data_IF_548889226396
#
_entry.id   IF_548889226396
#
_cell.length_a   1.000
_cell.length_b   1.000
_cell.length_c   1.000
_cell.angle_alpha   90.00
_cell.angle_beta   90.00
_cell.angle_gamma   90.00
#
_symmetry.space_group_name_H-M   'P 1'
#
loop_
_entity.id
_entity.type
_entity.pdbx_description
1 polymer ?
#
# COMPACT_ATOMS: atom_id res chain seq x y z
N UNK A 1 -10.23 -7.67 -5.61
CA UNK A 1 -8.71 -7.02 -6.17
C UNK A 1 -8.24 -7.99 -6.96
N UNK A 2 -8.19 -9.21 -7.39
CA UNK A 2 -8.11 -9.67 -8.35
C UNK A 2 -7.89 -9.37 -9.83
N UNK A 3 -9.19 -8.47 -10.27
CA UNK A 3 -9.90 -7.50 -11.31
C UNK A 3 -9.34 -6.33 -11.62
N UNK A 4 -9.06 -5.68 -10.48
CA UNK A 4 -8.42 -4.16 -10.70
C UNK A 4 -7.47 -3.96 -10.59
N UNK A 5 -6.79 -2.64 -11.10
CA UNK A 5 -5.41 -2.30 -11.57
C UNK A 5 -4.71 -1.37 -10.47
N UNK A 6 -5.80 -0.35 -9.87
CA UNK A 6 -5.06 0.66 -9.15
C UNK A 6 -6.14 0.32 -8.01
N UNK A 7 -5.77 0.73 -6.77
CA UNK A 7 -6.40 0.76 -5.34
C UNK A 7 -6.02 2.09 -5.33
N UNK A 8 -7.38 2.61 -5.11
CA UNK A 8 -7.92 4.13 -4.48
C UNK A 8 -8.12 4.44 -2.74
N UNK A 9 -7.45 5.01 -1.88
CA UNK A 9 -7.73 4.88 -0.67
C UNK A 9 -7.86 6.62 -0.28
N UNK A 10 -9.13 7.08 -0.61
CA UNK A 10 -9.73 8.72 -0.24
C UNK A 10 -10.07 8.82 1.44
N UNK A 11 -9.15 8.64 2.30
CA UNK A 11 -8.91 8.34 3.35
C UNK A 11 -8.52 9.73 4.31
N UNK A 12 -9.26 10.02 4.97
CA UNK A 12 -9.16 11.26 6.10
C UNK A 12 -7.74 11.15 7.04
N UNK A 13 -8.14 10.07 7.38
CA UNK A 13 -6.83 9.35 8.10
C UNK A 13 -6.62 7.40 7.62
N UNK A 14 -5.29 6.99 7.83
CA UNK A 14 -5.00 6.34 7.87
C UNK A 14 -4.08 5.22 9.34
N UNK A 15 -4.72 4.37 9.87
CA UNK A 15 -3.99 3.56 11.19
C UNK A 15 -4.38 1.77 10.04
N UNK A 16 -2.88 1.12 9.99
CA UNK A 16 -2.71 0.03 9.58
C UNK A 16 -3.81 -0.95 9.33
N UNK A 17 -4.46 -0.24 7.76
CA UNK A 17 -5.31 -0.51 6.82
C UNK A 17 -5.37 -1.71 6.24
N UNK A 18 -6.39 -2.52 6.92
CA UNK A 18 -6.46 -3.96 6.50
C UNK A 18 -6.33 -3.97 4.80
N UNK A 19 -7.41 -2.72 3.73
CA UNK A 19 -7.58 -2.86 2.15
C UNK A 19 -6.07 -1.73 1.97
N UNK A 20 -5.15 -1.47 2.73
CA UNK A 20 -3.55 -0.88 2.35
C UNK A 20 -2.85 -2.44 2.19
N UNK A 21 -3.03 -3.33 3.15
CA UNK A 21 -2.17 -4.60 2.89
C UNK A 21 -2.70 -5.66 2.53
N UNK A 22 -3.94 -5.62 1.85
CA UNK A 22 -4.50 -6.54 0.82
C UNK A 22 -4.20 -5.78 -0.39
N UNK A 23 -3.53 -4.74 -0.57
CA UNK A 23 -3.73 -3.92 -2.12
C UNK A 23 -1.86 -4.76 -2.18
N UNK A 24 -1.25 -4.41 -1.14
CA UNK A 24 0.08 -5.10 -1.29
C UNK A 24 0.19 -6.48 -1.74
N UNK A 25 -0.80 -7.22 -0.52
CA UNK A 25 -1.05 -8.89 -0.88
C UNK A 25 -1.66 -8.95 -2.66
N UNK A 26 -2.02 -8.03 -3.34
CA UNK A 26 -2.66 -8.03 -4.76
C UNK A 26 -1.98 -7.55 -5.41
N UNK A 27 -0.38 -6.77 -5.67
CA UNK A 27 0.65 -6.02 -5.93
C UNK A 27 -0.24 -5.25 -6.64
N UNK A 28 -0.64 -4.49 -6.06
CA UNK A 28 -2.20 -3.09 -6.61
C UNK A 28 -0.86 -1.52 -5.86
N UNK A 29 -0.94 -1.06 -7.33
CA UNK A 29 -0.27 0.71 -7.00
C UNK A 29 -1.61 1.30 -6.13
N UNK A 30 -0.95 1.88 -5.22
CA UNK A 30 -2.27 2.93 -4.41
C UNK A 30 -2.15 4.31 -4.75
N UNK A 31 -2.70 4.74 -5.04
CA UNK A 31 -3.23 6.52 -4.73
C UNK A 31 -3.61 7.01 -3.58
N UNK A 32 -3.45 7.54 -2.38
CA UNK A 32 -4.12 7.46 -1.38
C UNK A 32 -3.99 8.92 -1.05
N UNK A 33 -5.01 9.77 -0.32
CA UNK A 33 -4.71 11.09 0.40
C UNK A 33 -3.65 11.03 1.66
N UNK A 34 -3.46 9.68 2.05
CA UNK A 34 -2.66 9.90 3.43
C UNK A 34 -1.65 8.61 3.13
N UNK A 35 -0.37 8.95 3.02
CA UNK A 35 0.70 7.62 3.23
C UNK A 35 1.83 7.76 4.13
N UNK A 36 1.48 7.04 4.88
CA UNK A 36 2.68 6.96 6.33
C UNK A 36 3.64 7.23 5.25
N UNK A 37 4.98 7.81 6.02
CA UNK A 37 6.26 7.88 5.40
C UNK A 37 6.96 6.81 5.24
N UNK A 38 6.72 5.71 6.37
CA UNK A 38 7.54 4.15 5.57
C UNK A 38 6.52 3.37 4.44
N UNK A 39 5.43 3.87 3.82
CA UNK A 39 4.94 3.12 3.18
C UNK A 39 5.48 3.98 1.55
N UNK A 40 5.42 5.36 1.77
CA UNK A 40 5.67 6.55 1.08
C UNK A 40 7.33 6.40 0.45
N UNK A 41 8.38 5.61 0.99
CA UNK A 41 9.80 5.15 0.59
C UNK A 41 9.64 4.01 -0.05
N UNK A 42 8.34 3.52 0.15
CA UNK A 42 8.78 2.18 -1.08
C UNK A 42 8.39 2.60 -1.98
N UNK A 43 7.51 3.41 -2.28
CA UNK A 43 7.53 4.03 -3.82
C UNK A 43 6.71 3.00 -4.67
N UNK A 44 5.08 2.71 -3.69
CA UNK A 44 4.64 1.76 -4.27
C UNK A 44 2.55 2.33 -4.84
N UNK A 45 3.00 3.99 -4.78
CA UNK A 45 2.29 4.48 -4.74
C UNK A 45 2.71 5.97 -5.00
N UNK A 46 1.34 6.63 -5.08
CA UNK A 46 1.22 8.04 -5.22
C UNK A 46 0.30 8.72 -4.08
N UNK A 47 0.89 10.12 -3.67
CA UNK A 47 0.09 10.80 -3.43
C UNK A 47 -0.93 11.78 -3.62
N UNK A 48 -2.30 11.71 -3.15
CA UNK A 48 -3.35 12.45 -4.52
C UNK A 48 -3.94 13.54 -2.79
N UNK A 49 -3.77 14.62 -2.98
CA UNK A 49 -4.90 15.98 -2.45
C UNK A 49 -6.58 15.34 -2.33
N UNK A 50 -7.02 15.74 -1.46
CA UNK A 50 -8.71 15.24 -0.74
C UNK A 50 -9.54 16.19 -2.07
N UNK A 51 -9.32 15.75 -3.48
CA UNK A 51 -9.70 16.81 -4.47
C UNK A 51 -9.70 15.94 -6.32
N UNK A 52 -11.00 15.64 -7.18
CA UNK A 52 -11.03 14.95 -7.93
C UNK A 52 -10.18 14.75 -8.88
N UNK A 53 -9.41 16.05 -9.30
CA UNK A 53 -8.33 16.88 -10.34
C UNK A 53 -6.83 15.70 -9.68
N UNK A 54 -6.35 15.99 -8.61
CA UNK A 54 -5.43 15.36 -7.43
C UNK A 54 -5.27 13.98 -7.93
N UNK A 55 -6.55 13.40 -7.71
CA UNK A 55 -6.46 12.07 -8.22
C UNK A 55 -6.18 11.76 -9.26
N UNK A 56 -7.04 11.80 -10.40
CA UNK A 56 -6.72 12.13 -11.72
C UNK A 56 -5.67 12.13 -12.06
N UNK A 57 -4.70 12.90 -11.80
CA UNK A 57 -3.31 13.15 -11.95
C UNK A 57 -2.37 12.28 -11.43
N UNK A 58 -2.78 11.83 -10.29
CA UNK A 58 -1.87 10.59 -9.59
C UNK A 58 -2.29 9.46 -10.12
N UNK A 59 -3.48 9.45 -10.44
CA UNK A 59 -3.77 7.74 -11.62
C UNK A 59 -3.36 7.55 -13.00
N UNK A 60 -3.07 8.56 -13.39
CA UNK A 60 -2.05 9.47 -15.06
C UNK A 60 -0.54 8.84 -14.20
N UNK A 61 0.05 9.29 -13.49
CA UNK A 61 1.26 9.01 -12.92
C UNK A 61 1.20 7.76 -12.45
N UNK A 62 0.82 6.63 -11.91
CA UNK A 62 0.63 5.18 -11.51
C UNK A 62 0.30 4.35 -13.02
N UNK A 63 -0.53 4.95 -14.10
CA UNK A 63 -0.43 4.32 -15.11
C UNK A 63 0.93 4.24 -15.64
N UNK A 64 1.58 5.63 -15.89
CA UNK A 64 2.84 6.20 -16.70
C UNK A 64 4.10 5.15 -16.08
N UNK A 65 4.04 4.75 -14.98
CA UNK A 65 4.87 3.94 -14.09
C UNK A 65 4.61 2.42 -13.71
N UNK A 66 3.53 1.61 -14.04
CA UNK A 66 2.57 0.36 -13.67
C UNK A 66 3.24 -0.43 -13.39
N UNK A 67 4.63 -0.54 -14.34
CA UNK A 67 5.61 -1.59 -14.18
C UNK A 67 6.24 -1.37 -13.09
N UNK A 68 6.84 -0.17 -12.33
CA UNK A 68 7.83 -0.10 -11.76
C UNK A 68 7.17 -0.05 -10.31
N UNK A 69 5.79 0.66 -10.11
CA UNK A 69 4.71 0.51 -9.17
C UNK A 69 5.02 -0.70 -8.76
N UNK A 70 3.95 -1.83 -9.57
CA UNK A 70 4.18 -3.00 -9.30
C UNK A 70 5.65 -4.36 -8.72
N UNK A 71 6.75 -3.59 -9.61
CA UNK A 71 8.13 -4.39 -9.22
C UNK A 71 8.54 -4.05 -7.62
N UNK A 72 8.36 -2.77 -7.38
CA UNK A 72 8.40 -2.13 -6.26
C UNK A 72 7.75 -3.01 -5.05
N UNK A 73 6.16 -3.12 -5.84
CA UNK A 73 5.40 -3.78 -4.12
C UNK A 73 5.69 -5.50 -4.46
N UNK A 74 6.41 -5.82 -5.53
CA UNK A 74 6.83 -7.04 -5.38
C UNK A 74 7.59 -7.45 -4.46
N UNK A 75 8.74 -6.68 -4.20
CA UNK A 75 10.05 -6.30 -3.46
C UNK A 75 9.87 -6.74 -2.02
N UNK A 76 8.58 -5.37 -1.70
CA UNK A 76 8.08 -5.49 -0.29
C UNK A 76 7.23 -6.26 0.37
N UNK A 77 6.10 -6.99 -0.26
CA UNK A 77 5.39 -7.43 -0.34
C UNK A 77 4.90 -8.47 0.51
N UNK A 78 6.49 -9.62 0.10
CA UNK A 78 6.44 -10.56 1.64
C UNK A 78 6.74 -9.92 3.23
N UNK A 79 7.03 -8.82 3.07
CA UNK A 79 7.01 -8.19 4.54
C UNK A 79 6.09 -7.71 4.94
N UNK A 80 4.84 -7.20 4.19
CA UNK A 80 3.28 -7.37 4.63
C UNK A 80 2.65 -8.58 4.52
N UNK A 81 3.10 -9.71 4.04
CA UNK A 81 2.08 -11.17 4.37
C UNK A 81 1.71 -11.87 6.13
N UNK A 82 0.73 -11.91 6.06
CA UNK A 82 0.20 -12.36 7.33
C UNK A 82 1.11 -13.30 7.23
N UNK A 83 1.09 -14.22 6.79
CA UNK A 83 1.81 -15.64 7.30
C UNK A 83 3.93 -15.11 8.02
N UNK A 84 4.01 -13.88 7.48
CA UNK A 84 5.63 -13.74 8.31
C UNK A 84 5.21 -12.61 8.76
N UNK A 85 4.32 -11.81 9.35
CA UNK A 85 3.59 -10.74 10.14
C UNK A 85 3.63 -12.01 11.66
N UNK A 86 2.73 -12.48 11.32
CA UNK A 86 2.01 -13.17 12.45
C UNK A 86 3.20 -14.18 13.64
N UNK A 87 4.37 -14.98 13.00
CA UNK A 87 5.60 -15.45 13.85
C UNK A 87 6.25 -13.92 14.51
N UNK A 88 6.22 -12.78 14.15
CA UNK A 88 7.34 -11.52 15.08
C UNK A 88 5.95 -11.93 15.86
N UNK A 89 4.88 -11.37 15.85
CA UNK A 89 4.09 -11.34 16.73
C UNK A 89 3.96 -11.94 17.79
N UNK A 90 3.85 -13.23 17.61
CA UNK A 90 3.48 -14.59 18.45
C UNK A 90 5.45 -14.20 19.64
N UNK A 91 6.34 -14.47 18.55
CA UNK A 91 7.63 -13.88 19.23
C UNK A 91 7.44 -12.83 20.48
N UNK A 92 7.02 -11.68 19.86
CA UNK A 92 7.26 -10.33 20.89
C UNK A 92 6.18 -10.83 21.43
N UNK A 93 5.15 -11.38 22.16
CA UNK A 93 4.16 -11.59 23.12
C UNK A 93 4.88 -12.86 24.09
N UNK A 94 5.43 -13.66 23.38
CA UNK A 94 6.42 -14.43 24.46
C UNK A 94 7.35 -13.87 25.23
N UNK A 95 8.23 -12.79 24.69
CA UNK A 95 8.30 -11.56 25.19
C UNK A 95 8.46 -11.43 26.98
N UNK A 96 6.89 -10.82 26.52
CA UNK A 96 6.24 -10.06 27.90
C UNK A 96 5.59 -10.94 28.50
N UNK A 97 4.80 -12.37 28.07
CA UNK A 97 4.66 -13.40 29.23
C UNK A 97 5.40 -13.98 29.77
#
# INVERSE_FOLDING_TARGET
MKRTHILLLPYLLISNSGILLDGIKYCKPLVSTVLPEDIAQLKIGMYAENKPESFAEAILVVNSRYNEFQENIKMVQPKFLWKNIIPQIIESYQKVL
#
